data_IF_556034198831
#
_entry.id   IF_556034198831
#
_cell.length_a   1.000
_cell.length_b   1.000
_cell.length_c   1.000
_cell.angle_alpha   90.00
_cell.angle_beta   90.00
_cell.angle_gamma   90.00
#
_symmetry.space_group_name_H-M   'P 1'
#
loop_
_entity.id
_entity.type
_entity.pdbx_description
1 polymer ?
#
# COMPACT_ATOMS: atom_id res chain seq x y z
N UNK A 1 -32.97 -26.74 -12.41
CA UNK A 1 -31.53 -25.79 -13.42
C UNK A 1 -32.51 -24.99 -14.92
N UNK A 2 -33.04 -25.70 -15.69
CA UNK A 2 -33.49 -25.47 -16.80
C UNK A 2 -34.56 -24.41 -16.37
N UNK A 3 -35.25 -24.51 -15.29
CA UNK A 3 -36.59 -23.80 -14.93
C UNK A 3 -35.91 -22.72 -14.21
N UNK A 4 -35.03 -22.52 -13.96
CA UNK A 4 -34.56 -20.95 -13.31
C UNK A 4 -34.08 -20.50 -14.32
N UNK A 5 -33.50 -20.65 -15.48
CA UNK A 5 -32.97 -20.02 -16.67
C UNK A 5 -34.23 -19.26 -17.37
N UNK A 6 -35.65 -19.70 -17.06
CA UNK A 6 -36.89 -19.50 -17.85
C UNK A 6 -37.21 -18.32 -17.20
N UNK A 7 -36.94 -18.50 -15.62
CA UNK A 7 -37.88 -17.32 -14.44
C UNK A 7 -37.31 -15.91 -14.39
N UNK A 8 -35.79 -15.68 -15.30
CA UNK A 8 -35.17 -14.20 -15.35
C UNK A 8 -35.21 -13.54 -13.83
N UNK A 9 -35.37 -14.37 -12.57
CA UNK A 9 -35.26 -13.36 -11.49
C UNK A 9 -33.92 -13.34 -10.96
N UNK A 10 -33.23 -11.92 -10.79
CA UNK A 10 -31.29 -11.47 -10.27
C UNK A 10 -31.81 -12.50 -8.72
N UNK A 11 -32.50 -12.86 -8.02
CA UNK A 11 -32.07 -14.01 -6.82
C UNK A 11 -31.87 -15.23 -7.03
N UNK A 12 -32.05 -15.84 -8.54
CA UNK A 12 -31.04 -17.04 -8.80
C UNK A 12 -29.43 -16.83 -9.21
N UNK A 13 -28.86 -15.64 -9.52
CA UNK A 13 -27.91 -15.47 -9.81
C UNK A 13 -27.11 -16.31 -8.34
N UNK A 14 -26.85 -15.85 -7.56
CA UNK A 14 -25.48 -16.16 -6.35
C UNK A 14 -25.97 -17.72 -6.65
N UNK A 15 -27.32 -18.30 -6.60
CA UNK A 15 -27.56 -19.89 -6.54
C UNK A 15 -26.79 -20.65 -7.74
N UNK A 16 -27.06 -20.10 -9.06
CA UNK A 16 -26.94 -20.76 -10.13
C UNK A 16 -24.83 -20.14 -9.52
N UNK A 17 -24.54 -19.26 -9.75
CA UNK A 17 -23.27 -19.25 -9.90
C UNK A 17 -21.98 -20.22 -8.50
N UNK A 18 -23.03 -20.13 -7.44
CA UNK A 18 -22.13 -21.39 -6.52
C UNK A 18 -22.25 -22.41 -7.21
N UNK A 19 -22.75 -22.91 -8.45
CA UNK A 19 -22.96 -24.35 -9.03
C UNK A 19 -21.61 -24.25 -9.87
N UNK A 20 -21.40 -23.17 -10.42
CA UNK A 20 -20.28 -22.77 -11.72
C UNK A 20 -19.30 -23.82 -11.47
N UNK A 21 -18.89 -24.67 -10.64
CA UNK A 21 -17.59 -25.38 -10.09
C UNK A 21 -18.12 -25.89 -9.29
N UNK A 22 -19.13 -26.85 -9.25
CA UNK A 22 -19.72 -27.87 -8.72
C UNK A 22 -18.79 -29.54 -8.68
N UNK A 23 -18.75 -30.64 -7.94
CA UNK A 23 -17.86 -31.73 -8.04
C UNK A 23 -18.42 -32.09 -9.38
N UNK A 24 -19.65 -32.57 -9.54
CA UNK A 24 -20.50 -33.12 -10.71
C UNK A 24 -20.65 -32.33 -11.70
N UNK A 25 -20.12 -32.87 -13.23
CA UNK A 25 -20.12 -32.27 -14.37
C UNK A 25 -21.45 -31.81 -15.04
N UNK A 26 -22.37 -32.41 -14.64
CA UNK A 26 -23.93 -32.52 -14.88
C UNK A 26 -24.39 -31.34 -14.69
N UNK A 27 -24.28 -30.87 -13.18
CA UNK A 27 -24.60 -29.78 -12.56
C UNK A 27 -23.71 -28.59 -12.89
N UNK A 28 -22.37 -28.34 -12.90
CA UNK A 28 -22.09 -27.49 -14.03
C UNK A 28 -22.40 -26.87 -15.11
N UNK A 29 -22.70 -27.75 -16.13
CA UNK A 29 -22.87 -27.49 -17.50
C UNK A 29 -24.58 -27.17 -17.15
N UNK A 30 -25.27 -27.44 -16.04
CA UNK A 30 -26.39 -26.94 -16.26
C UNK A 30 -26.64 -25.49 -15.79
N UNK A 31 -25.45 -25.38 -14.51
CA UNK A 31 -25.47 -24.19 -14.36
C UNK A 31 -24.80 -23.07 -15.17
N UNK A 32 -23.54 -23.64 -16.04
CA UNK A 32 -22.78 -23.10 -17.31
C UNK A 32 -24.30 -22.24 -18.29
N UNK A 33 -25.17 -23.14 -18.33
CA UNK A 33 -26.45 -22.95 -19.50
C UNK A 33 -27.20 -22.03 -18.90
N UNK A 34 -27.54 -22.34 -17.65
CA UNK A 34 -28.94 -21.26 -16.71
C UNK A 34 -28.31 -19.88 -16.92
N UNK A 35 -27.27 -19.76 -16.31
CA UNK A 35 -26.25 -18.61 -16.14
C UNK A 35 -26.72 -17.96 -17.38
N UNK A 36 -25.71 -18.31 -18.87
CA UNK A 36 -26.24 -17.38 -19.96
C UNK A 36 -27.27 -17.45 -20.10
N UNK A 37 -28.73 -18.15 -19.97
CA UNK A 37 -29.81 -18.17 -19.78
C UNK A 37 -30.38 -16.21 -19.73
N UNK A 38 -29.94 -16.64 -18.15
CA UNK A 38 -30.46 -15.24 -17.30
C UNK A 38 -29.59 -14.01 -17.78
N UNK A 39 -28.71 -14.24 -18.26
CA UNK A 39 -27.54 -12.87 -18.60
C UNK A 39 -28.19 -12.45 -19.65
N UNK A 40 -28.93 -13.31 -20.44
CA UNK A 40 -29.90 -12.43 -22.12
C UNK A 40 -30.90 -11.90 -21.64
N UNK A 41 -31.47 -12.16 -20.44
CA UNK A 41 -32.88 -11.90 -19.93
C UNK A 41 -32.68 -10.85 -19.08
N UNK A 42 -32.10 -11.00 -17.75
CA UNK A 42 -31.63 -9.90 -16.88
C UNK A 42 -31.35 -8.77 -17.27
N UNK A 43 -31.82 -7.63 -16.41
CA UNK A 43 -31.48 -5.95 -16.77
C UNK A 43 -29.93 -6.53 -16.21
N UNK A 44 -29.15 -4.90 -17.44
CA UNK A 44 -27.50 -5.02 -17.10
C UNK A 44 -26.78 -4.65 -15.52
N UNK A 45 -27.70 -4.25 -14.56
CA UNK A 45 -26.94 -4.04 -13.22
C UNK A 45 -27.47 -5.55 -12.40
N UNK A 46 -28.16 -6.01 -13.13
CA UNK A 46 -27.86 -7.82 -12.39
C UNK A 46 -27.09 -8.57 -12.42
N UNK A 47 -27.12 -8.67 -14.23
CA UNK A 47 -25.92 -9.19 -14.65
C UNK A 47 -24.28 -9.12 -14.92
N UNK A 48 -23.71 -7.58 -14.12
CA UNK A 48 -22.82 -7.13 -13.66
C UNK A 48 -22.83 -8.15 -12.54
N UNK A 49 -23.27 -8.01 -11.70
CA UNK A 49 -23.47 -7.95 -10.16
C UNK A 49 -22.82 -9.55 -10.06
N UNK A 50 -23.06 -10.47 -11.26
CA UNK A 50 -22.36 -11.62 -11.28
C UNK A 50 -20.59 -11.77 -11.01
N UNK A 51 -20.20 -10.84 -11.96
CA UNK A 51 -18.76 -10.91 -12.81
C UNK A 51 -18.01 -11.53 -12.01
N UNK A 52 -18.02 -10.88 -10.97
CA UNK A 52 -16.79 -10.54 -9.94
C UNK A 52 -16.79 -12.79 -9.48
N UNK A 53 -18.17 -13.24 -9.47
CA UNK A 53 -17.78 -14.29 -8.81
C UNK A 53 -17.52 -15.78 -10.31
N UNK A 54 -18.10 -14.86 -11.10
CA UNK A 54 -17.93 -15.54 -12.95
C UNK A 54 -16.30 -15.88 -12.62
N UNK A 55 -15.61 -14.40 -12.63
CA UNK A 55 -13.99 -14.31 -12.75
C UNK A 55 -13.38 -15.15 -12.25
N UNK A 56 -13.78 -15.21 -10.76
CA UNK A 56 -13.17 -16.17 -10.04
C UNK A 56 -12.89 -17.89 -10.37
N UNK A 57 -13.91 -17.88 -10.81
CA UNK A 57 -13.60 -19.41 -11.88
C UNK A 57 -12.51 -19.66 -12.46
N UNK A 58 -11.54 -18.66 -12.75
CA UNK A 58 -10.17 -18.61 -13.31
C UNK A 58 -9.58 -19.42 -12.63
N UNK A 59 -9.79 -19.03 -10.86
CA UNK A 59 -8.66 -19.59 -9.79
C UNK A 59 -9.19 -20.69 -9.53
N UNK A 60 -10.02 -21.67 -10.30
CA UNK A 60 -10.82 -22.83 -9.77
C UNK A 60 -9.91 -24.24 -10.22
N UNK A 61 -10.12 -25.36 -9.58
CA UNK A 61 -8.83 -25.81 -10.07
C UNK A 61 -9.48 -27.35 -10.84
N UNK A 62 -10.99 -27.49 -10.49
CA UNK A 62 -12.10 -28.56 -11.12
C UNK A 62 -12.07 -28.82 -12.30
N UNK A 63 -11.90 -27.77 -13.25
CA UNK A 63 -11.71 -28.18 -14.95
C UNK A 63 -11.39 -26.65 -15.30
N UNK A 64 -10.86 -26.81 -16.39
CA UNK A 64 -10.55 -25.41 -16.94
C UNK A 64 -12.00 -24.62 -17.75
N UNK A 65 -11.91 -23.40 -16.55
CA UNK A 65 -12.50 -22.57 -16.48
C UNK A 65 -12.52 -21.76 -18.16
N UNK A 66 -11.52 -21.41 -18.90
CA UNK A 66 -11.59 -19.98 -19.10
C UNK A 66 -11.81 -20.11 -20.64
N UNK A 67 -12.74 -20.98 -21.40
CA UNK A 67 -13.30 -20.89 -22.34
C UNK A 67 -14.60 -20.37 -22.36
N UNK A 68 -15.49 -21.10 -21.43
CA UNK A 68 -16.50 -20.77 -21.01
C UNK A 68 -16.65 -19.33 -20.18
N UNK A 69 -15.60 -18.94 -19.41
CA UNK A 69 -15.74 -17.56 -18.51
C UNK A 69 -15.45 -16.67 -19.56
N UNK A 70 -15.06 -16.67 -21.31
CA UNK A 70 -14.57 -15.70 -22.19
C UNK A 70 -15.48 -15.62 -23.03
N UNK A 71 -16.85 -17.03 -23.15
CA UNK A 71 -17.98 -16.85 -23.64
C UNK A 71 -18.90 -15.91 -23.12
N UNK A 72 -18.97 -16.33 -22.04
CA UNK A 72 -19.21 -15.69 -20.76
C UNK A 72 -19.61 -14.33 -21.04
N UNK A 73 -18.02 -13.82 -20.53
CA UNK A 73 -18.01 -11.82 -20.64
C UNK A 73 -18.53 -11.09 -22.17
N UNK A 74 -18.19 -12.35 -23.23
CA UNK A 74 -18.23 -11.60 -24.92
C UNK A 74 -19.91 -11.39 -24.49
N UNK A 75 -21.04 -12.61 -24.39
CA UNK A 75 -22.62 -12.44 -23.86
C UNK A 75 -22.51 -11.06 -23.44
N UNK A 76 -22.04 -10.91 -21.83
CA UNK A 76 -22.36 -9.82 -21.19
C UNK A 76 -21.98 -8.91 -21.80
N UNK A 77 -20.92 -8.84 -22.16
CA UNK A 77 -20.56 -7.09 -22.73
C UNK A 77 -21.11 -6.62 -24.01
N UNK A 78 -22.11 -8.40 -24.96
CA UNK A 78 -23.18 -7.73 -25.73
C UNK A 78 -24.72 -7.19 -25.25
N UNK A 79 -24.70 -8.15 -24.46
CA UNK A 79 -26.13 -7.71 -23.05
C UNK A 79 -26.11 -6.16 -22.61
N UNK A 80 -25.12 -5.88 -22.03
CA UNK A 80 -25.32 -4.43 -21.11
C UNK A 80 -24.92 -3.39 -22.08
N UNK A 81 -23.77 -3.42 -22.59
CA UNK A 81 -22.89 -2.65 -23.64
C UNK A 81 -22.23 -1.26 -22.85
N UNK A 82 -21.39 -1.56 -23.63
CA UNK A 82 -19.87 -0.50 -23.39
C UNK A 82 -20.40 0.54 -21.72
N UNK A 83 -21.39 1.44 -22.14
CA UNK A 83 -21.31 2.62 -21.23
C UNK A 83 -21.60 1.99 -19.98
N UNK A 84 -22.35 1.41 -19.63
CA UNK A 84 -23.43 0.57 -18.77
C UNK A 84 -22.17 -0.06 -17.44
N UNK A 85 -21.08 -0.58 -18.65
CA UNK A 85 -19.91 -1.25 -18.07
C UNK A 85 -19.06 -0.30 -17.44
N UNK A 86 -18.76 0.67 -18.09
CA UNK A 86 -17.64 1.98 -17.68
C UNK A 86 -18.22 2.82 -16.89
N UNK A 87 -19.92 2.66 -16.79
CA UNK A 87 -20.35 3.41 -15.71
C UNK A 87 -20.36 2.58 -13.83
N UNK A 88 -19.86 0.91 -14.19
CA UNK A 88 -19.84 0.01 -13.42
C UNK A 88 -18.31 0.11 -12.72
N UNK A 89 -17.42 0.08 -13.94
CA UNK A 89 -16.34 0.84 -12.85
C UNK A 89 -15.86 2.25 -11.73
N UNK A 90 -17.03 2.68 -11.68
CA UNK A 90 -17.22 3.43 -10.70
C UNK A 90 -18.13 2.58 -9.48
N UNK A 91 -18.76 1.79 -9.29
CA UNK A 91 -19.58 1.36 -8.58
C UNK A 91 -18.74 1.22 -6.81
N UNK A 92 -20.09 1.20 -5.82
CA UNK A 92 -19.33 1.38 -4.59
C UNK A 92 -18.74 -0.01 -4.06
N UNK A 93 -18.82 -1.11 -4.82
CA UNK A 93 -18.35 -2.51 -4.86
C UNK A 93 -17.59 -2.33 -5.89
N UNK A 94 -16.22 -2.34 -4.76
CA UNK A 94 -14.84 -2.45 -5.54
C UNK A 94 -15.17 -4.01 -6.31
N UNK A 95 -15.37 -4.73 -5.77
CA UNK A 95 -15.26 -6.30 -6.96
C UNK A 95 -15.64 -6.05 -8.23
N UNK A 96 -17.10 -5.57 -7.74
CA UNK A 96 -17.73 -4.96 -9.49
C UNK A 96 -17.24 -4.01 -10.18
N UNK A 97 -16.37 -3.18 -9.58
CA UNK A 97 -15.80 -1.97 -9.92
C UNK A 97 -14.71 -2.72 -10.93
N UNK A 98 -13.50 -3.17 -9.94
CA UNK A 98 -12.47 -3.62 -10.80
C UNK A 98 -13.08 -5.20 -11.58
N UNK A 99 -13.99 -5.32 -11.71
CA UNK A 99 -14.09 -6.89 -12.80
C UNK A 99 -14.94 -6.09 -14.04
N UNK A 100 -15.54 -5.27 -13.91
CA UNK A 100 -16.02 -4.40 -15.13
C UNK A 100 -14.78 -3.47 -15.68
N UNK A 101 -13.80 -3.31 -15.10
CA UNK A 101 -12.76 -2.90 -15.46
C UNK A 101 -11.66 -3.97 -16.11
N UNK A 102 -11.33 -5.25 -15.54
CA UNK A 102 -10.52 -5.87 -16.34
C UNK A 102 -10.96 -6.56 -17.45
N UNK A 103 -12.91 -6.83 -17.32
CA UNK A 103 -13.59 -7.00 -18.43
C UNK A 103 -13.12 -5.94 -19.54
N UNK A 104 -13.32 -4.79 -19.11
CA UNK A 104 -13.45 -3.78 -20.80
C UNK A 104 -11.77 -4.06 -20.88
N UNK A 105 -10.93 -3.80 -20.55
CA UNK A 105 -9.03 -4.03 -20.47
C UNK A 105 -9.33 -5.32 -21.59
N UNK A 106 -9.67 -6.13 -20.66
CA UNK A 106 -9.21 -7.83 -21.12
C UNK A 106 -9.12 -7.84 -22.47
N UNK A 107 -10.50 -7.40 -23.31
CA UNK A 107 -11.42 -7.74 -24.20
C UNK A 107 -11.09 -5.87 -25.33
N UNK A 108 -10.30 -5.00 -24.81
CA UNK A 108 -9.78 -4.10 -25.76
C UNK A 108 -11.09 -3.00 -26.30
N UNK A 109 -11.87 -3.48 -25.37
CA UNK A 109 -13.16 -2.74 -25.77
C UNK A 109 -13.22 -0.96 -25.53
N UNK A 110 -12.42 -0.74 -24.82
CA UNK A 110 -12.29 1.07 -24.31
C UNK A 110 -10.46 1.01 -24.45
N UNK A 111 -10.26 2.63 -25.18
CA UNK A 111 -9.49 3.48 -25.12
C UNK A 111 -8.68 3.43 -23.33
N UNK A 112 -7.45 3.93 -23.26
CA UNK A 112 -7.33 4.49 -22.69
C UNK A 112 -7.69 5.33 -21.35
N UNK A 113 -7.95 6.38 -22.65
CA UNK A 113 -8.62 7.70 -21.90
C UNK A 113 -9.63 6.84 -21.61
N UNK A 114 -10.44 6.16 -22.38
CA UNK A 114 -12.18 6.24 -21.67
C UNK A 114 -12.41 5.31 -20.25
N UNK A 115 -10.81 4.59 -20.23
CA UNK A 115 -10.63 3.99 -18.74
C UNK A 115 -10.29 4.51 -17.69
N UNK A 116 -9.36 5.43 -18.05
CA UNK A 116 -8.73 6.64 -17.09
C UNK A 116 -10.02 7.53 -16.57
N UNK A 117 -10.80 8.01 -17.26
CA UNK A 117 -11.56 8.79 -17.24
C UNK A 117 -13.06 8.03 -16.43
N UNK A 118 -13.04 6.92 -16.55
CA UNK A 118 -13.93 5.89 -15.72
C UNK A 118 -13.72 6.00 -14.39
N UNK A 119 -12.29 5.43 -13.92
CA UNK A 119 -11.36 5.24 -13.03
C UNK A 119 -11.84 6.57 -12.03
N UNK A 120 -11.08 7.67 -12.57
CA UNK A 120 -11.38 9.00 -12.48
C UNK A 120 -12.16 9.93 -11.37
N UNK A 121 -13.02 9.32 -11.82
CA UNK A 121 -14.41 9.47 -10.54
C UNK A 121 -14.52 9.07 -9.43
N UNK A 122 -13.78 7.76 -8.75
CA UNK A 122 -13.95 7.33 -8.51
C UNK A 122 -12.43 6.60 -7.70
N UNK A 123 -11.47 7.23 -7.27
CA UNK A 123 -10.28 7.03 -6.81
C UNK A 123 -10.14 6.25 -5.31
N UNK A 124 -11.33 5.96 -4.80
CA UNK A 124 -11.04 5.52 -3.75
C UNK A 124 -10.83 3.73 -3.44
N UNK A 125 -10.49 3.21 -4.87
CA UNK A 125 -10.21 1.83 -4.98
C UNK A 125 -8.68 1.78 -4.86
N UNK A 126 -7.42 1.11 -4.35
CA UNK A 126 -6.32 1.45 -4.62
C UNK A 126 -5.64 0.51 -5.53
N UNK A 127 -6.11 -0.64 -6.18
CA UNK A 127 -6.17 -1.51 -7.23
C UNK A 127 -6.59 -0.99 -9.05
N UNK A 128 -7.66 0.15 -8.74
CA UNK A 128 -8.20 0.86 -9.62
C UNK A 128 -7.50 2.11 -10.05
N UNK A 129 -6.95 2.75 -8.95
CA UNK A 129 -6.28 3.78 -9.30
C UNK A 129 -4.68 3.80 -9.51
N UNK A 130 -4.52 2.61 -8.81
CA UNK A 130 -3.29 1.95 -9.47
C UNK A 130 -2.82 1.73 -11.14
N UNK A 131 -4.12 1.00 -11.50
CA UNK A 131 -4.32 0.84 -13.11
C UNK A 131 -4.44 2.06 -13.81
N UNK A 132 -5.37 2.97 -13.14
CA UNK A 132 -5.28 4.48 -13.92
C UNK A 132 -4.41 5.00 -13.83
N UNK A 133 -3.44 4.75 -13.20
CA UNK A 133 -2.29 5.63 -13.09
C UNK A 133 -1.37 5.08 -14.70
N UNK A 134 -1.26 3.58 -14.43
CA UNK A 134 -0.64 2.68 -15.57
C UNK A 134 -1.28 3.20 -16.62
N UNK A 135 -2.42 3.50 -17.28
CA UNK A 135 -3.06 3.66 -18.02
C UNK A 135 -2.51 5.12 -18.14
N UNK A 136 -2.44 6.19 -18.10
CA UNK A 136 -2.18 7.23 -17.86
C UNK A 136 -0.46 7.66 -18.50
N UNK A 137 0.40 6.70 -18.39
CA UNK A 137 1.56 6.08 -19.21
C UNK A 137 1.44 6.58 -20.80
N UNK A 138 -0.15 5.92 -21.27
CA UNK A 138 -0.23 5.55 -22.16
C UNK A 138 -0.96 7.02 -23.29
N UNK A 139 -1.63 8.05 -22.52
CA UNK A 139 -1.85 9.47 -22.69
C UNK A 139 -0.80 10.15 -23.45
N UNK A 140 -1.34 11.13 -24.25
CA UNK A 140 -0.25 12.24 -24.90
C UNK A 140 -0.14 13.38 -23.39
N UNK A 141 1.10 13.87 -23.75
CA UNK A 141 1.86 14.33 -22.65
C UNK A 141 1.19 15.49 -21.82
N UNK A 142 0.25 15.95 -22.24
CA UNK A 142 -0.38 17.56 -22.29
C UNK A 142 -1.34 16.36 -20.72
N UNK A 143 -2.16 15.28 -21.56
CA UNK A 143 -3.81 14.96 -20.43
C UNK A 143 -2.83 14.14 -19.90
N UNK A 144 -1.27 13.62 -19.92
CA UNK A 144 -0.97 12.28 -18.51
C UNK A 144 -0.72 13.74 -17.38
N UNK A 145 0.13 14.58 -18.07
CA UNK A 145 0.86 15.82 -16.67
C UNK A 145 -0.55 16.28 -15.91
N UNK A 146 -1.73 16.63 -16.67
CA UNK A 146 -2.83 16.96 -16.10
C UNK A 146 -3.72 15.96 -15.01
N UNK A 147 -3.54 14.59 -15.59
CA UNK A 147 -3.52 13.71 -13.96
C UNK A 147 -3.00 13.46 -12.91
N UNK A 148 -1.36 13.65 -13.81
CA UNK A 148 -0.58 13.17 -12.51
C UNK A 148 -0.27 14.22 -11.32
N UNK A 149 -0.57 15.67 -11.45
CA UNK A 149 -0.69 16.31 -10.44
C UNK A 149 -1.59 15.98 -9.69
N UNK A 150 -3.04 16.20 -9.38
CA UNK A 150 -3.75 15.54 -8.48
C UNK A 150 -3.43 14.41 -7.82
N UNK A 151 -2.98 13.09 -8.87
CA UNK A 151 -2.17 12.64 -7.85
C UNK A 151 -1.38 12.08 -7.07
N UNK A 152 -0.55 12.98 -7.28
CA UNK A 152 0.37 13.56 -5.74
C UNK A 152 -0.39 13.88 -4.48
N UNK A 153 -1.87 14.18 -4.54
CA UNK A 153 -2.16 14.39 -3.23
C UNK A 153 -3.22 12.78 -3.12
N UNK A 154 -2.96 11.69 -3.84
CA UNK A 154 -3.56 10.57 -3.61
C UNK A 154 -3.65 10.02 -2.14
N UNK A 155 -4.66 9.44 -1.36
CA UNK A 155 -4.25 8.55 -0.16
C UNK A 155 -3.11 7.35 0.19
N UNK A 156 -3.74 7.18 -1.27
CA UNK A 156 -2.35 5.75 -1.90
C UNK A 156 -0.57 6.20 -2.39
N UNK A 157 -0.07 5.88 -1.66
CA UNK A 157 1.25 6.10 -1.73
C UNK A 157 2.34 5.55 -3.06
N UNK A 158 1.23 4.06 -3.51
CA UNK A 158 1.26 3.33 -4.62
C UNK A 158 0.80 4.21 -5.87
N UNK A 159 -0.30 5.38 -5.79
CA UNK A 159 -0.21 6.26 -6.56
C UNK A 159 0.45 7.49 -6.83
N UNK A 160 0.72 7.73 -5.91
CA UNK A 160 1.81 9.14 -5.75
C UNK A 160 3.13 8.89 -6.35
N UNK A 161 3.38 7.48 -6.10
CA UNK A 161 4.59 6.93 -6.07
C UNK A 161 4.65 6.68 -8.00
N UNK A 162 3.68 6.18 -8.64
CA UNK A 162 3.83 6.39 -10.23
C UNK A 162 3.10 7.83 -10.50
N UNK A 163 2.37 8.48 -10.00
CA UNK A 163 2.25 10.14 -10.62
C UNK A 163 3.39 10.83 -10.51
N UNK A 164 4.69 10.67 -9.34
CA UNK A 164 5.61 11.60 -8.92
C UNK A 164 6.87 10.52 -10.50
N UNK A 165 6.95 9.49 -10.87
CA UNK A 165 7.71 8.85 -11.15
C UNK A 165 7.37 9.34 -13.12
N UNK A 166 5.83 9.42 -12.96
CA UNK A 166 5.51 8.94 -14.25
C UNK A 166 6.21 11.44 -14.63
N UNK A 167 5.64 11.95 -14.08
CA UNK A 167 6.00 13.39 -13.84
C UNK A 167 7.60 13.52 -14.07
N UNK A 168 8.25 13.05 -13.20
CA UNK A 168 9.46 13.64 -13.53
C UNK A 168 10.33 12.95 -14.49
N UNK A 169 10.00 11.80 -15.07
CA UNK A 169 10.46 10.91 -16.35
C UNK A 169 10.64 11.91 -17.48
N UNK A 170 10.34 13.03 -17.68
CA UNK A 170 10.64 14.33 -18.67
C UNK A 170 11.78 15.01 -18.74
N UNK A 171 12.23 14.91 -17.35
CA UNK A 171 13.93 15.75 -16.76
C UNK A 171 13.70 16.99 -17.53
N UNK A 172 12.88 17.48 -16.22
CA UNK A 172 12.63 19.02 -16.38
C UNK A 172 12.23 19.58 -15.54
N UNK A 173 13.21 20.91 -15.40
CA UNK A 173 13.50 21.62 -14.24
C UNK A 173 12.29 21.61 -13.38
N UNK A 174 11.16 22.37 -14.28
CA UNK A 174 9.59 22.55 -13.71
C UNK A 174 9.11 21.50 -12.68
N UNK A 175 9.54 20.33 -12.68
CA UNK A 175 9.00 19.04 -12.10
C UNK A 175 9.95 19.45 -10.19
N UNK A 176 10.57 19.83 -10.19
CA UNK A 176 11.85 19.99 -9.15
C UNK A 176 10.94 20.84 -8.09
N UNK A 177 10.17 21.62 -7.98
CA UNK A 177 8.86 22.13 -6.81
C UNK A 177 8.34 20.49 -6.29
N UNK A 178 7.80 19.53 -7.19
CA UNK A 178 6.44 18.84 -6.65
C UNK A 178 7.75 17.38 -6.36
N UNK A 179 9.09 16.91 -6.91
CA UNK A 179 10.28 16.31 -6.64
C UNK A 179 10.57 16.95 -4.90
N UNK A 180 11.05 18.37 -4.79
CA UNK A 180 11.18 18.41 -3.70
C UNK A 180 10.02 18.21 -2.31
N UNK A 181 9.05 18.44 -2.58
CA UNK A 181 7.60 18.35 -1.76
C UNK A 181 7.34 16.87 -1.16
N UNK A 182 7.68 15.89 -2.36
CA UNK A 182 8.27 14.32 -2.39
C UNK A 182 9.07 13.65 -1.37
N UNK A 183 10.14 14.52 -1.11
CA UNK A 183 11.47 14.48 -0.19
C UNK A 183 10.69 14.19 0.94
N UNK A 184 9.61 14.93 1.82
CA UNK A 184 8.94 14.51 3.06
C UNK A 184 7.43 14.32 2.86
N UNK A 185 7.72 13.25 1.42
CA UNK A 185 6.39 12.18 1.59
C UNK A 185 5.98 11.07 3.38
N UNK A 186 5.70 10.70 3.95
CA UNK A 186 5.61 10.12 4.97
C UNK A 186 6.06 8.76 4.26
N UNK A 187 5.89 7.82 2.80
CA UNK A 187 6.26 7.00 2.33
C UNK A 187 7.24 6.78 1.72
N UNK A 188 8.27 5.90 2.15
CA UNK A 188 9.81 6.03 1.68
C UNK A 188 9.60 5.77 0.12
N UNK A 189 8.69 5.15 -0.45
CA UNK A 189 9.00 5.09 -2.28
C UNK A 189 8.62 6.09 -2.61
N UNK A 190 7.71 6.58 -2.44
CA UNK A 190 7.54 7.95 -3.17
C UNK A 190 9.20 8.98 -2.64
N UNK A 191 9.76 9.25 -1.77
CA UNK A 191 10.67 9.71 -1.44
C UNK A 191 11.79 9.05 -2.05
N UNK A 192 12.15 7.72 -2.34
CA UNK A 192 12.98 7.31 -3.44
C UNK A 192 12.59 7.03 -4.49
N UNK A 193 11.93 7.53 -5.67
CA UNK A 193 11.43 8.17 -6.70
C UNK A 193 12.03 9.35 -6.68
N UNK A 194 12.19 10.54 -5.50
CA UNK A 194 12.30 11.85 -5.76
C UNK A 194 13.72 12.38 -5.70
N UNK A 195 14.57 11.95 -4.67
CA UNK A 195 15.61 11.59 -4.64
C UNK A 195 16.68 11.22 -5.68
N UNK A 196 16.96 10.73 -6.85
CA UNK A 196 17.80 10.65 -8.02
C UNK A 196 17.64 11.46 -9.09
N UNK A 197 16.31 11.97 -9.21
CA UNK A 197 16.03 13.25 -9.72
C UNK A 197 16.39 14.51 -9.19
N UNK A 198 16.63 14.79 -7.66
CA UNK A 198 16.63 15.91 -7.00
C UNK A 198 18.30 16.35 -6.89
N UNK A 199 18.96 14.64 -7.19
CA UNK A 199 20.52 14.77 -6.91
C UNK A 199 21.18 15.42 -8.08
N UNK A 200 20.08 14.63 -8.94
CA UNK A 200 21.00 14.81 -11.19
C UNK A 200 20.73 16.33 -11.06
N UNK A 201 19.76 17.46 -10.64
CA UNK A 201 19.04 18.74 -10.59
C UNK A 201 20.47 19.22 -9.48
N UNK A 202 21.63 18.41 -8.97
CA UNK A 202 22.21 19.18 -8.09
C UNK A 202 21.82 19.62 -6.80
N UNK A 203 21.19 19.33 -6.45
CA UNK A 203 20.23 19.59 -5.42
C UNK A 203 20.95 18.83 -4.21
N UNK A 204 21.65 19.65 -2.85
CA UNK A 204 22.29 18.50 -1.74
C UNK A 204 20.52 18.15 -0.62
N UNK A 205 20.77 16.83 -1.38
CA UNK A 205 19.78 15.98 -0.14
C UNK A 205 19.98 16.08 1.11
N UNK A 206 20.82 16.02 1.52
CA UNK A 206 21.40 16.12 2.99
C UNK A 206 21.75 17.33 4.09
N UNK A 207 21.77 17.94 3.15
CA UNK A 207 21.12 19.37 3.46
C UNK A 207 19.83 19.92 3.87
N UNK A 208 19.18 19.64 2.71
CA UNK A 208 17.85 19.30 2.47
C UNK A 208 16.86 18.77 3.77
N UNK A 209 17.69 17.60 4.35
CA UNK A 209 16.79 16.88 5.44
C UNK A 209 17.22 17.52 6.10
N UNK A 210 18.79 18.10 6.28
CA UNK A 210 19.32 18.59 7.64
C UNK A 210 18.71 19.79 8.31
N UNK A 211 17.68 20.75 7.34
CA UNK A 211 17.43 21.93 6.95
C UNK A 211 15.86 21.93 7.69
N UNK A 212 15.39 20.83 6.79
CA UNK A 212 13.93 20.47 7.06
C UNK A 212 13.39 20.00 8.59
N UNK A 213 14.71 19.10 9.29
CA UNK A 213 13.82 19.05 10.83
C UNK A 213 14.57 19.82 11.90
N UNK A 214 15.50 20.76 11.27
CA UNK A 214 15.45 21.74 12.25
C UNK A 214 14.98 23.14 12.06
N UNK A 215 13.89 23.12 11.28
CA UNK A 215 12.88 24.22 11.08
C UNK A 215 12.25 24.76 12.30
N UNK A 216 12.52 25.92 13.31
CA UNK A 216 11.33 26.44 14.10
C UNK A 216 9.71 25.72 13.45
N UNK A 217 9.19 25.43 14.46
CA UNK A 217 7.80 25.05 14.76
C UNK A 217 7.20 23.91 13.52
N UNK A 218 8.21 23.37 13.46
CA UNK A 218 7.86 22.03 12.50
C UNK A 218 6.82 21.40 12.86
N UNK A 219 5.95 20.81 12.07
CA UNK A 219 5.11 19.61 12.86
C UNK A 219 6.51 18.63 13.00
N UNK A 220 5.62 17.42 13.82
CA UNK A 220 6.32 16.48 14.17
C UNK A 220 6.46 15.44 13.26
N UNK A 221 5.64 15.73 12.19
CA UNK A 221 5.67 14.27 11.32
C UNK A 221 6.61 14.78 10.20
N UNK A 222 7.11 16.44 9.70
CA UNK A 222 7.76 16.63 8.94
C UNK A 222 9.17 16.45 9.42
N UNK A 223 9.73 16.52 10.96
CA UNK A 223 10.66 16.36 11.79
C UNK A 223 11.24 14.67 11.44
N UNK A 224 9.85 13.69 11.80
CA UNK A 224 10.47 12.06 11.74
C UNK A 224 10.69 12.36 10.38
N UNK A 225 9.94 12.50 9.13
CA UNK A 225 9.76 12.34 7.92
C UNK A 225 11.58 12.71 7.54
N UNK A 226 12.06 13.50 7.70
CA UNK A 226 13.26 14.12 7.45
C UNK A 226 14.81 13.61 8.43
N UNK A 227 14.03 13.12 9.13
CA UNK A 227 15.03 12.26 10.22
C UNK A 227 15.15 11.01 9.47
N UNK A 228 14.27 9.94 9.08
CA UNK A 228 14.09 8.69 8.17
C UNK A 228 14.80 9.05 7.11
N UNK A 229 14.36 10.27 6.30
CA UNK A 229 15.31 10.61 5.14
C UNK A 229 16.65 10.50 5.06
N UNK A 230 16.97 11.43 6.14
CA UNK A 230 18.75 11.11 6.38
C UNK A 230 19.38 10.08 6.90
N UNK A 231 18.69 9.29 7.53
CA UNK A 231 19.27 7.99 7.89
C UNK A 231 18.93 6.86 6.37
N UNK A 232 18.05 7.26 5.49
CA UNK A 232 18.44 6.51 4.47
C UNK A 232 19.37 6.93 3.99
N UNK A 233 20.02 7.86 3.87
CA UNK A 233 21.39 8.13 3.49
C UNK A 233 22.52 7.06 3.62
N UNK A 234 22.18 6.95 4.84
CA UNK A 234 23.62 5.87 4.97
C UNK A 234 24.85 6.32 5.39
N UNK A 235 24.70 7.76 5.67
CA UNK A 235 26.10 8.67 6.17
C UNK A 235 26.35 8.58 7.73
N UNK A 236 27.41 8.00 8.23
CA UNK A 236 27.18 7.99 9.46
C UNK A 236 27.78 9.22 10.22
N UNK A 237 28.20 10.45 9.52
CA UNK A 237 28.77 11.72 9.87
C UNK A 237 27.37 12.19 10.47
N UNK A 238 26.47 11.58 10.12
CA UNK A 238 24.61 12.61 10.61
C UNK A 238 24.07 11.73 11.91
N UNK A 239 25.01 10.77 12.51
CA UNK A 239 25.06 10.17 13.96
C UNK A 239 24.58 11.10 14.99
N UNK A 240 25.41 12.47 15.02
CA UNK A 240 25.39 13.25 16.25
C UNK A 240 24.45 14.39 15.93
N UNK A 241 23.75 14.47 14.50
CA UNK A 241 22.66 15.20 14.35
C UNK A 241 21.87 14.53 14.64
N UNK A 242 21.07 12.88 14.59
CA UNK A 242 20.32 12.34 14.79
C UNK A 242 20.07 12.83 16.55
N UNK A 243 21.29 12.21 17.06
CA UNK A 243 21.30 12.24 18.58
C UNK A 243 21.05 13.59 18.87
N UNK A 244 20.92 14.45 18.42
CA UNK A 244 20.59 16.17 18.99
C UNK A 244 18.77 16.08 19.41
N UNK A 245 18.50 15.15 18.43
CA UNK A 245 16.92 14.79 18.44
C UNK A 245 16.03 13.97 19.40
N UNK A 246 16.99 13.06 20.23
CA UNK A 246 16.52 12.49 20.94
C UNK A 246 16.11 12.65 22.28
N UNK A 247 16.41 14.08 22.68
CA UNK A 247 15.61 14.98 23.78
C UNK A 247 14.89 15.83 23.36
N UNK A 248 14.10 15.67 21.70
CA UNK A 248 13.15 16.13 20.89
C UNK A 248 11.62 16.69 22.17
N UNK A 249 11.40 17.36 21.97
CA UNK A 249 9.48 17.76 22.94
C UNK A 249 8.40 16.76 22.30
N UNK A 250 8.55 16.04 21.08
CA UNK A 250 7.79 15.63 20.35
C UNK A 250 8.04 14.39 21.11
N UNK A 251 7.44 12.62 21.24
CA UNK A 251 7.84 11.49 21.20
C UNK A 251 7.92 11.05 20.24
N UNK A 252 7.19 11.28 19.06
CA UNK A 252 7.37 10.69 17.95
C UNK A 252 8.80 10.63 16.72
N UNK A 253 9.43 12.43 17.74
CA UNK A 253 10.25 12.24 16.98
C UNK A 253 11.96 12.12 17.72
N UNK A 254 11.74 11.67 18.80
CA UNK A 254 12.57 11.24 19.98
C UNK A 254 12.78 9.82 19.54
N UNK A 255 11.69 8.90 18.94
CA UNK A 255 11.59 7.58 18.50
C UNK A 255 12.01 7.28 17.32
N UNK A 256 11.63 8.17 15.96
CA UNK A 256 13.26 8.24 15.39
C UNK A 256 13.78 8.54 14.87
N UNK A 257 14.43 9.44 15.79
CA UNK A 257 16.02 10.05 16.37
C UNK A 257 16.28 8.55 17.24
N UNK A 258 16.03 7.95 17.61
CA UNK A 258 16.32 6.45 18.24
C UNK A 258 16.30 5.13 16.70
N UNK A 259 15.10 5.27 16.06
CA UNK A 259 15.64 4.20 14.78
C UNK A 259 16.28 4.76 13.84
N UNK A 260 16.59 5.81 13.26
CA UNK A 260 17.65 6.49 12.69
C UNK A 260 18.83 6.36 13.41
N UNK A 261 19.20 6.57 14.31
CA UNK A 261 20.64 6.06 14.99
C UNK A 261 20.69 4.96 14.80
N UNK A 262 19.61 3.83 15.39
CA UNK A 262 20.63 2.53 14.97
C UNK A 262 20.44 2.11 14.02
N UNK A 263 19.45 2.41 12.58
CA UNK A 263 20.23 2.68 11.59
C UNK A 263 21.32 2.67 11.03
N UNK A 264 21.75 4.39 11.73
CA UNK A 264 23.31 4.33 10.79
C UNK A 264 24.64 3.53 11.41
N UNK A 265 24.10 3.84 12.90
CA UNK A 265 25.26 2.80 14.05
C UNK A 265 24.54 1.62 15.00
N UNK A 266 24.58 0.38 13.83
CA UNK A 266 24.17 -0.63 14.43
C UNK A 266 24.93 -1.27 16.00
N UNK A 267 26.45 -0.55 15.72
CA UNK A 267 26.89 -0.71 17.03
C UNK A 267 26.85 -0.45 18.17
N UNK A 268 25.62 0.86 17.91
CA UNK A 268 25.56 1.76 19.29
C UNK A 268 24.39 1.09 20.29
N UNK A 269 23.69 -0.16 19.67
CA UNK A 269 22.44 -0.31 19.62
C UNK A 269 22.48 -0.81 21.34
N UNK A 270 23.55 -0.95 22.07
CA UNK A 270 23.28 -0.90 23.85
C UNK A 270 23.27 0.03 24.22
N UNK A 271 23.70 1.76 23.79
CA UNK A 271 23.79 2.25 24.54
C UNK A 271 22.41 2.68 24.01
N UNK A 272 22.02 3.25 22.81
CA UNK A 272 20.76 3.32 22.40
C UNK A 272 19.35 2.39 22.94
N UNK A 273 19.88 1.58 23.31
CA UNK A 273 18.64 0.60 24.18
C UNK A 273 18.67 0.76 25.36
N UNK A 274 19.54 1.59 25.92
CA UNK A 274 19.52 2.12 27.28
C UNK A 274 19.15 3.49 27.07
N UNK A 275 19.68 4.30 26.28
CA UNK A 275 18.85 5.63 26.33
C UNK A 275 17.46 5.25 26.10
N UNK A 276 16.65 4.89 25.40
CA UNK A 276 15.69 4.54 25.46
C UNK A 276 14.92 4.05 25.74
N UNK A 277 15.69 3.21 26.95
CA UNK A 277 14.90 2.40 28.51
C UNK A 277 14.64 3.91 29.29
N UNK A 278 15.45 4.60 29.54
CA UNK A 278 15.57 6.14 30.21
C UNK A 278 14.24 7.56 29.91
N UNK A 279 13.76 7.09 28.46
CA UNK A 279 12.89 7.86 28.56
C UNK A 279 11.42 7.58 29.10
N UNK A 280 10.54 9.00 29.29
CA UNK A 280 9.70 8.97 29.89
C UNK A 280 8.34 8.30 28.92
N UNK A 281 8.76 8.52 27.45
CA UNK A 281 7.54 7.85 26.73
C UNK A 281 7.33 6.63 26.30
N UNK A 282 6.74 5.93 26.82
CA UNK A 282 6.20 4.65 26.35
C UNK A 282 6.33 4.21 24.69
N UNK A 283 5.98 4.79 24.06
CA UNK A 283 6.56 5.31 22.28
C UNK A 283 8.34 4.80 22.30
N UNK A 284 8.90 5.75 22.68
CA UNK A 284 10.41 5.54 23.00
C UNK A 284 10.89 4.21 23.64
N UNK A 285 10.49 3.77 24.80
CA UNK A 285 11.22 2.68 25.82
C UNK A 285 10.51 1.63 24.33
N UNK A 286 9.41 1.51 23.91
CA UNK A 286 9.44 0.61 23.10
C UNK A 286 10.44 0.03 21.99
N UNK A 287 11.13 1.33 21.81
CA UNK A 287 12.40 1.03 20.64
C UNK A 287 13.48 0.14 21.30
N UNK A 288 13.35 0.44 22.86
CA UNK A 288 14.83 -0.53 23.61
C UNK A 288 14.31 -1.85 23.59
N UNK A 289 12.79 -2.19 23.71
CA UNK A 289 12.56 -3.43 23.97
C UNK A 289 12.96 -3.66 22.12
N UNK A 290 12.19 -3.28 21.17
CA UNK A 290 13.09 -3.99 20.19
C UNK A 290 14.13 -4.17 19.74
N UNK A 291 15.22 -3.08 20.63
CA UNK A 291 16.76 -3.07 20.10
C UNK A 291 16.94 -4.32 20.45
N UNK A 292 16.81 -4.67 22.00
CA UNK A 292 16.78 -6.15 22.85
C UNK A 292 16.80 -7.40 22.23
N UNK A 293 15.30 -7.16 21.73
CA UNK A 293 15.29 -8.76 21.16
C UNK A 293 15.43 -8.67 19.41
N UNK A 294 15.45 -7.74 18.89
CA UNK A 294 15.52 -8.18 17.60
C UNK A 294 17.69 -7.51 17.13
N UNK A 295 17.59 -7.30 17.78
CA UNK A 295 19.38 -6.56 17.60
C UNK A 295 20.17 -7.26 18.82
N UNK A 296 19.49 -8.12 19.73
CA UNK A 296 20.24 -8.70 20.68
C UNK A 296 21.31 -7.44 21.12
N UNK A 297 20.52 -6.28 21.70
CA UNK A 297 20.92 -4.82 23.08
C UNK A 297 21.19 -5.58 23.93
N UNK A 298 22.42 -5.63 24.80
CA UNK A 298 22.76 -5.78 26.16
C UNK A 298 22.16 -4.73 26.91
N UNK A 299 21.36 -4.88 27.80
CA UNK A 299 20.93 -3.73 29.22
C UNK A 299 20.92 -4.46 30.46
N UNK A 300 21.55 -4.09 31.50
CA UNK A 300 21.66 -4.79 32.52
C UNK A 300 19.88 -5.08 32.92
N UNK A 301 19.44 -6.23 33.23
CA UNK A 301 17.99 -6.53 34.16
C UNK A 301 17.74 -5.66 35.29
N UNK A 302 18.95 -5.63 36.50
CA UNK A 302 18.54 -4.70 36.96
C UNK A 302 17.86 -3.63 36.85
N UNK A 303 19.13 -2.93 36.09
CA UNK A 303 18.43 -1.65 35.23
C UNK A 303 17.26 -1.25 35.04
N UNK A 304 16.94 -2.78 34.45
CA UNK A 304 15.44 -2.38 33.53
C UNK A 304 14.77 -2.76 34.81
N UNK A 305 14.38 -3.83 35.82
CA UNK A 305 13.79 -3.68 36.78
C UNK A 305 13.94 -2.45 38.18
N UNK A 306 14.73 -1.73 37.84
CA UNK A 306 14.61 -0.77 38.73
C UNK A 306 13.75 0.15 38.15
N UNK A 307 14.04 0.68 36.74
CA UNK A 307 13.31 2.18 35.82
C UNK A 307 11.84 1.51 35.57
N UNK A 308 11.49 -0.24 35.62
CA UNK A 308 10.02 -0.37 35.50
C UNK A 308 9.00 -0.28 36.42
N UNK A 309 9.46 -0.44 37.75
CA UNK A 309 9.18 -0.76 38.96
C UNK A 309 8.53 0.76 39.16
N UNK A 310 9.95 1.69 39.25
CA UNK A 310 9.83 3.22 39.24
C UNK A 310 8.54 3.69 38.79
N UNK A 311 8.00 3.52 37.01
CA UNK A 311 6.80 3.68 36.62
C UNK A 311 5.52 2.71 36.47
N UNK A 312 5.92 1.59 37.06
CA UNK A 312 4.46 0.55 37.84
C UNK A 312 4.25 -0.17 36.39
N UNK A 313 5.12 -0.15 35.27
CA UNK A 313 4.55 -1.10 33.92
C UNK A 313 5.37 -2.15 34.10
N UNK A 314 4.71 -2.92 34.77
CA UNK A 314 4.66 -4.45 35.37
C UNK A 314 4.79 -5.40 33.92
N UNK A 315 4.12 -4.98 32.74
CA UNK A 315 3.76 -5.58 31.92
C UNK A 315 5.10 -5.68 30.22
N UNK A 316 5.88 -3.90 30.79
CA UNK A 316 7.03 -4.11 29.71
C UNK A 316 7.93 -5.07 30.29
N UNK A 317 7.57 -4.86 31.78
CA UNK A 317 8.89 -5.61 32.38
C UNK A 317 8.60 -7.16 32.32
N UNK A 318 7.41 -7.71 32.34
CA UNK A 318 7.42 -9.14 31.77
C UNK A 318 7.95 -9.14 30.21
N UNK A 319 8.12 -8.44 29.63
CA UNK A 319 7.71 -8.59 27.94
C UNK A 319 9.30 -8.92 28.06
N UNK A 320 10.07 -7.59 28.57
CA UNK A 320 11.75 -8.08 28.71
C UNK A 320 12.04 -9.25 29.18
N UNK A 321 11.72 -10.00 30.75
CA UNK A 321 11.83 -11.07 31.30
C UNK A 321 11.69 -12.51 30.38
N UNK A 322 10.89 -12.38 29.27
CA UNK A 322 10.16 -13.65 28.79
C UNK A 322 10.66 -13.65 27.32
N UNK A 323 11.60 -12.42 26.77
CA UNK A 323 12.85 -12.57 25.98
C UNK A 323 13.36 -12.28 26.16
N UNK A 324 14.53 -12.17 26.96
CA UNK A 324 15.87 -12.39 27.79
C UNK A 324 15.81 -13.83 27.99
N UNK A 325 14.91 -14.64 28.66
CA UNK A 325 14.45 -15.70 28.97
C UNK A 325 14.82 -17.20 27.30
N UNK A 326 14.01 -16.51 26.65
CA UNK A 326 14.26 -16.99 24.96
C UNK A 326 15.71 -16.66 24.40
N UNK A 327 16.26 -16.18 24.74
CA UNK A 327 17.48 -15.41 24.08
C UNK A 327 18.90 -15.82 24.22
N UNK A 328 18.82 -16.82 25.74
CA UNK A 328 19.66 -16.96 26.60
C UNK A 328 20.58 -18.24 26.49
N UNK A 329 20.97 -19.17 25.19
CA UNK A 329 21.66 -19.88 25.19
C UNK A 329 22.91 -18.53 23.97
N UNK A 330 23.80 -18.40 24.51
CA UNK A 330 25.55 -18.30 23.88
C UNK A 330 25.96 -19.48 24.77
N UNK A 331 27.37 -19.75 23.33
CA UNK A 331 27.94 -20.72 24.35
C UNK A 331 28.70 -19.88 25.31
N UNK A 332 29.19 -20.49 26.19
CA UNK A 332 30.30 -20.40 26.96
C UNK A 332 31.59 -20.77 25.94
N UNK A 333 32.27 -19.62 26.24
CA UNK A 333 34.11 -19.56 26.02
C UNK A 333 34.89 -20.88 26.13
N UNK A 334 35.28 -21.64 25.21
CA UNK A 334 35.96 -22.82 25.68
C UNK A 334 37.70 -22.12 24.59
#
# INVERSE_FOLDING_TARGET
MRECGALADPRLLPLVASLLNDWVPQVRDAARAALMQLVARLPPSGSLAILPRVQHLLNAGRTDHRAWVDAFEKELIRAAGVETMLQRVQDTDHKVARASFHLLRQHGICSAAELVGAIGRNWNDVVLAVQGMRLCMQLPPDQRSALCQPALGSPFSSVRTLALQTMIGTDSAERLPAARAALLDSNASVRAVAKPFMAHHGVDIRAFYRTAARQPDQKARLVTTALAGLASMRNPEDVAFLQAFTTHGSKSVRAEAFTAWLHLAPGDKDDIALAALMDVSRTVLKISLQTVCKQRAYIPMALVRARLAASGDAAMLASFAARLQSGGTRPTDG
#
